data_IF_459272170046
#
_entry.id   IF_459272170046
#
_cell.length_a   1.000
_cell.length_b   1.000
_cell.length_c   1.000
_cell.angle_alpha   90.00
_cell.angle_beta   90.00
_cell.angle_gamma   90.00
#
_symmetry.space_group_name_H-M   'P 1'
#
loop_
_entity.id
_entity.type
_entity.pdbx_description
1 polymer ?
#
# COMPACT_ATOMS: atom_id res chain seq x y z
N UNK A 1 -8.95 38.43 -14.14
CA UNK A 1 -7.81 37.34 -13.65
C UNK A 1 -8.49 36.61 -12.82
N UNK A 2 -9.29 35.34 -13.27
CA UNK A 2 -9.86 34.87 -12.61
C UNK A 2 -9.86 33.07 -13.40
N UNK A 3 -9.97 32.82 -14.30
CA UNK A 3 -10.47 31.49 -14.74
C UNK A 3 -9.24 30.68 -14.95
N UNK A 4 -8.45 31.26 -15.37
CA UNK A 4 -6.67 30.77 -15.40
C UNK A 4 -6.03 30.57 -14.05
N UNK A 5 -5.80 30.88 -13.52
CA UNK A 5 -5.98 31.16 -12.06
C UNK A 5 -6.24 29.32 -11.05
N UNK A 6 -7.31 29.59 -11.66
CA UNK A 6 -8.17 28.55 -11.06
C UNK A 6 -7.94 26.91 -11.42
N UNK A 7 -7.65 27.18 -12.48
CA UNK A 7 -7.48 25.97 -13.40
C UNK A 7 -6.14 25.10 -13.57
N UNK A 8 -5.20 26.19 -13.06
CA UNK A 8 -3.54 26.38 -12.66
C UNK A 8 -3.56 25.82 -11.01
N UNK A 9 -4.93 26.45 -10.31
CA UNK A 9 -4.16 25.13 -8.78
C UNK A 9 -5.27 24.02 -8.93
N UNK A 10 -6.31 23.75 -9.77
CA UNK A 10 -6.86 22.36 -9.44
C UNK A 10 -5.81 21.45 -10.35
N UNK A 11 -5.11 21.86 -11.25
CA UNK A 11 -4.42 20.88 -12.13
C UNK A 11 -2.70 20.90 -10.99
N UNK A 12 -2.59 21.84 -10.16
CA UNK A 12 -1.47 21.79 -9.24
C UNK A 12 -1.74 20.75 -8.28
N UNK A 13 -3.12 20.76 -7.73
CA UNK A 13 -3.47 19.72 -6.62
C UNK A 13 -3.99 18.48 -7.09
N UNK A 14 -3.87 18.00 -8.25
CA UNK A 14 -4.20 16.68 -9.12
C UNK A 14 -2.56 16.11 -9.51
N UNK A 15 -1.60 16.57 -9.61
CA UNK A 15 -0.21 16.74 -9.29
C UNK A 15 0.69 16.17 -8.23
N UNK A 16 0.13 16.68 -7.51
CA UNK A 16 0.85 16.87 -6.16
C UNK A 16 0.37 15.43 -5.44
N UNK A 17 -1.35 15.30 -5.13
CA UNK A 17 -2.00 14.38 -4.61
C UNK A 17 -1.05 12.77 -5.66
N UNK A 18 -1.05 13.02 -7.20
CA UNK A 18 -0.56 11.34 -7.85
C UNK A 18 0.43 11.61 -7.05
N UNK A 19 1.71 12.59 -7.47
CA UNK A 19 3.22 12.18 -6.98
C UNK A 19 3.40 11.53 -5.38
N UNK A 20 2.33 12.18 -4.56
CA UNK A 20 1.81 11.32 -3.64
C UNK A 20 2.24 10.32 -2.97
N UNK A 21 1.32 9.59 -4.33
CA UNK A 21 0.69 8.20 -4.48
C UNK A 21 1.62 7.28 -4.84
N UNK A 22 3.08 7.69 -4.50
CA UNK A 22 4.27 6.09 -5.00
C UNK A 22 4.12 5.18 -3.79
N UNK A 23 4.16 4.19 -4.36
CA UNK A 23 3.79 3.12 -3.48
C UNK A 23 5.43 2.59 -3.31
N UNK A 24 5.96 3.12 -1.94
CA UNK A 24 7.39 2.81 -2.06
C UNK A 24 7.80 1.32 -1.64
N UNK A 25 8.29 0.74 -2.01
CA UNK A 25 8.94 -0.53 -1.91
C UNK A 25 9.98 -0.58 -0.43
N UNK A 26 9.46 -1.21 0.41
CA UNK A 26 10.74 -1.58 1.63
C UNK A 26 10.84 -2.60 1.91
N UNK A 27 11.22 -3.35 1.24
CA UNK A 27 12.16 -4.50 1.10
C UNK A 27 11.03 -6.01 0.89
N UNK A 28 11.73 -6.89 0.82
CA UNK A 28 11.03 -8.39 0.14
C UNK A 28 11.03 -9.68 1.17
N UNK A 29 9.86 -10.30 1.01
CA UNK A 29 9.76 -11.37 2.10
C UNK A 29 11.09 -12.67 1.80
N UNK A 30 12.19 -12.90 2.84
CA UNK A 30 13.19 -13.85 2.53
C UNK A 30 12.53 -15.23 2.80
N UNK A 31 12.06 -15.42 3.80
CA UNK A 31 11.48 -16.60 4.73
C UNK A 31 10.14 -16.46 5.70
N UNK A 32 9.29 -17.16 5.28
CA UNK A 32 7.78 -17.29 5.91
C UNK A 32 7.87 -18.38 6.78
N UNK A 33 7.64 -18.24 8.18
CA UNK A 33 7.11 -19.35 9.26
C UNK A 33 5.81 -18.77 9.39
N UNK A 34 4.63 -20.03 9.47
CA UNK A 34 3.66 -19.61 10.18
C UNK A 34 2.66 -18.80 8.64
N UNK A 35 1.49 -18.28 9.06
CA UNK A 35 1.03 -17.49 8.26
C UNK A 35 0.78 -15.98 8.63
N UNK A 36 1.03 -14.86 7.89
CA UNK A 36 1.38 -13.74 7.14
C UNK A 36 0.29 -13.50 6.30
N UNK A 37 -0.76 -12.12 6.70
CA UNK A 37 -1.50 -11.57 5.28
C UNK A 37 -1.17 -10.16 5.66
N UNK A 38 -1.53 -9.71 4.14
CA UNK A 38 -1.57 -7.98 3.64
C UNK A 38 -3.14 -7.93 3.56
N UNK A 39 -3.65 -6.98 4.30
CA UNK A 39 -4.92 -6.23 4.00
C UNK A 39 -5.30 -5.17 3.53
N UNK A 40 -5.46 -4.96 2.23
CA UNK A 40 -6.17 -4.05 1.60
C UNK A 40 -7.52 -3.61 1.52
N UNK A 41 -8.11 -2.78 2.34
CA UNK A 41 -9.40 -2.33 2.42
C UNK A 41 -10.52 -2.89 2.80
N UNK A 42 -10.36 -4.77 2.65
CA UNK A 42 -10.78 -5.91 3.48
C UNK A 42 -10.58 -6.93 2.79
N UNK A 43 -9.80 -6.57 1.81
CA UNK A 43 -9.53 -8.36 1.08
C UNK A 43 -7.66 -8.55 1.75
N UNK A 44 -8.01 -9.53 2.52
CA UNK A 44 -6.79 -10.07 3.01
C UNK A 44 -5.94 -11.11 1.99
N UNK A 45 -4.29 -10.67 1.07
CA UNK A 45 -3.72 -11.19 1.14
C UNK A 45 -2.86 -12.16 1.70
N UNK A 46 -2.38 -13.76 1.79
CA UNK A 46 -1.46 -14.44 1.89
C UNK A 46 -0.23 -13.80 1.90
N UNK A 47 0.94 -13.49 2.46
CA UNK A 47 1.97 -13.07 2.56
C UNK A 47 2.74 -14.75 2.06
N UNK A 48 3.66 -14.82 1.38
CA UNK A 48 4.75 -15.96 0.75
C UNK A 48 5.80 -15.39 0.52
N UNK A 49 6.82 -16.04 0.77
CA UNK A 49 8.13 -15.87 0.54
C UNK A 49 8.41 -15.48 -1.20
N UNK A 50 9.29 -14.22 -1.29
CA UNK A 50 9.67 -13.38 -2.35
C UNK A 50 8.42 -12.44 -2.69
N UNK A 51 7.62 -12.43 -1.76
CA UNK A 51 6.22 -11.28 -1.71
C UNK A 51 7.13 -9.85 -1.41
N UNK A 52 6.55 -8.80 -2.71
CA UNK A 52 7.35 -7.43 -1.96
C UNK A 52 6.45 -6.41 -1.33
N UNK A 53 7.17 -6.01 -0.16
CA UNK A 53 6.26 -5.25 1.30
C UNK A 53 6.35 -3.80 0.55
N UNK A 54 5.18 -3.31 0.47
CA UNK A 54 5.12 -1.85 0.33
C UNK A 54 4.94 -0.85 2.02
N UNK A 55 5.63 0.39 2.18
CA UNK A 55 5.43 0.89 2.98
C UNK A 55 3.79 1.48 3.25
N UNK A 56 2.56 1.18 2.74
CA UNK A 56 1.43 1.23 3.28
C UNK A 56 0.76 0.02 3.53
N UNK A 57 1.95 -1.10 3.34
CA UNK A 57 0.98 -2.46 3.47
C UNK A 57 0.64 -2.59 5.28
N UNK A 58 -0.51 -2.92 5.30
CA UNK A 58 -0.74 -3.56 6.72
C UNK A 58 -0.85 -4.83 6.60
N UNK A 59 0.30 -5.68 7.48
CA UNK A 59 0.61 -6.62 7.99
C UNK A 59 -0.22 -7.38 9.22
N UNK A 60 -0.24 -8.38 8.97
CA UNK A 60 -1.02 -9.04 10.19
C UNK A 60 -0.68 -11.06 10.16
N UNK A 61 0.06 -11.00 11.15
CA UNK A 61 0.48 -12.33 11.36
C UNK A 61 -0.24 -12.69 12.80
N UNK A 62 -0.61 -13.62 12.65
CA UNK A 62 -1.32 -14.94 13.90
C UNK A 62 -0.50 -15.61 14.24
N UNK A 63 -0.58 -15.95 14.91
CA UNK A 63 0.38 -17.03 15.98
C UNK A 63 0.25 -17.96 16.17
N UNK A 64 -1.07 -18.72 15.72
CA UNK A 64 -1.85 -19.94 15.59
C UNK A 64 -3.33 -19.73 15.03
N UNK A 65 -3.15 -19.70 13.73
CA UNK A 65 -4.81 -20.58 12.89
C UNK A 65 -5.63 -18.79 12.13
N UNK A 66 -5.49 -18.99 11.14
CA UNK A 66 -6.72 -19.13 10.55
C UNK A 66 -7.27 -20.42 10.15
N UNK A 67 -7.43 -20.84 11.44
CA UNK A 67 -8.61 -22.19 11.38
C UNK A 67 -9.70 -21.47 11.31
N UNK A 68 -10.32 -22.02 10.16
CA UNK A 68 -11.67 -21.90 9.74
C UNK A 68 -13.14 -22.60 10.29
#
# INVERSE_FOLDING_TARGET
MRTKEIVFSIIFFCITNFLASETVEIGFIEKARGMAAKFYEEQGDLLKRGDIIYQNDKIITEGKGFAK
#
